data_IF_985542571757
#
_entry.id   IF_985542571757
#
_cell.length_a   1.000
_cell.length_b   1.000
_cell.length_c   1.000
_cell.angle_alpha   90.00
_cell.angle_beta   90.00
_cell.angle_gamma   90.00
#
_symmetry.space_group_name_H-M   'P 1'
#
loop_
_entity.id
_entity.type
_entity.pdbx_description
1 polymer ?
#
# COMPACT_ATOMS: atom_id res chain seq x y z
N UNK A 1 -14.22 -2.04 82.57
CA UNK A 1 -15.93 -1.90 81.84
C UNK A 1 -16.08 -0.36 81.52
N UNK A 2 -17.01 -0.34 80.53
CA UNK A 2 -16.94 1.85 80.00
C UNK A 2 -16.92 2.61 80.75
N UNK A 3 -16.49 3.37 80.72
CA UNK A 3 -16.67 4.88 80.71
C UNK A 3 -17.43 5.44 79.85
N UNK A 4 -18.42 5.94 79.38
CA UNK A 4 -18.80 7.11 78.24
C UNK A 4 -18.91 8.30 78.89
N UNK A 5 -17.84 9.23 78.38
CA UNK A 5 -18.18 10.45 78.46
C UNK A 5 -18.43 11.66 77.21
N UNK A 6 -19.40 11.94 77.03
CA UNK A 6 -19.85 12.93 76.19
C UNK A 6 -18.81 14.01 76.07
N UNK A 7 -18.53 14.65 75.01
CA UNK A 7 -17.67 16.41 74.75
C UNK A 7 -18.54 16.40 73.03
N UNK A 8 -19.13 17.38 73.11
CA UNK A 8 -19.32 18.31 72.44
C UNK A 8 -19.31 18.27 70.46
N UNK A 9 -20.42 18.78 70.18
CA UNK A 9 -19.83 19.34 68.84
C UNK A 9 -19.45 20.65 68.49
N UNK A 10 -18.47 20.44 67.63
CA UNK A 10 -18.11 22.14 67.18
C UNK A 10 -17.70 22.28 65.50
N UNK A 11 -18.70 22.84 64.89
CA UNK A 11 -18.41 23.34 63.80
C UNK A 11 -17.42 23.37 62.47
N UNK A 12 -17.80 22.74 61.39
CA UNK A 12 -17.43 23.65 60.39
C UNK A 12 -18.30 23.88 59.25
N UNK A 13 -19.45 24.54 58.79
CA UNK A 13 -19.43 24.77 57.32
C UNK A 13 -18.32 24.61 56.44
N UNK A 14 -18.43 23.96 54.95
CA UNK A 14 -17.92 24.24 53.52
C UNK A 14 -17.76 22.43 53.08
N UNK A 15 -19.15 22.12 52.31
CA UNK A 15 -18.84 21.51 51.29
C UNK A 15 -19.90 21.59 50.11
N UNK A 16 -21.38 22.13 50.27
CA UNK A 16 -22.09 22.80 49.77
C UNK A 16 -22.40 22.95 48.46
N UNK A 17 -21.46 23.42 48.05
CA UNK A 17 -20.93 23.99 46.11
C UNK A 17 -21.22 23.32 45.46
N UNK A 18 -20.87 21.82 45.73
CA UNK A 18 -20.58 21.02 44.29
C UNK A 18 -21.98 20.25 44.14
N UNK A 19 -22.94 20.31 44.79
CA UNK A 19 -24.44 19.12 44.59
C UNK A 19 -25.26 19.86 43.80
N UNK A 20 -25.19 21.40 43.57
CA UNK A 20 -26.20 22.08 42.73
C UNK A 20 -25.86 22.24 41.37
N UNK A 21 -24.33 22.24 41.34
CA UNK A 21 -23.91 22.56 39.81
C UNK A 21 -23.32 20.87 39.10
N UNK A 22 -23.80 20.08 40.18
CA UNK A 22 -24.08 18.54 39.09
C UNK A 22 -25.23 18.14 38.92
N UNK A 23 -26.46 18.77 39.61
CA UNK A 23 -27.69 18.85 39.17
C UNK A 23 -27.87 19.48 37.88
N UNK A 24 -27.53 20.57 38.17
CA UNK A 24 -27.39 21.54 36.39
C UNK A 24 -26.95 20.93 35.38
N UNK A 25 -25.90 20.58 35.92
CA UNK A 25 -25.02 19.87 34.75
C UNK A 25 -25.77 18.39 33.65
N UNK A 26 -25.94 18.02 34.82
CA UNK A 26 -26.86 16.60 34.33
C UNK A 26 -28.22 16.83 33.81
N UNK A 27 -28.99 18.06 34.16
CA UNK A 27 -30.05 18.94 33.28
C UNK A 27 -29.77 18.79 32.02
N UNK A 28 -29.09 19.65 32.24
CA UNK A 28 -27.96 20.25 30.77
C UNK A 28 -27.88 19.07 29.60
N UNK A 29 -27.19 18.11 30.13
CA UNK A 29 -26.46 16.80 29.48
C UNK A 29 -27.55 16.16 29.40
N UNK A 30 -28.92 15.85 29.98
CA UNK A 30 -30.07 15.16 29.30
C UNK A 30 -30.73 16.14 28.29
N UNK A 31 -31.02 17.26 28.50
CA UNK A 31 -31.85 18.31 27.26
C UNK A 31 -30.42 18.09 26.11
N UNK A 32 -28.98 18.23 26.48
CA UNK A 32 -28.84 18.11 25.07
C UNK A 32 -28.29 16.99 24.20
N UNK A 33 -28.77 15.53 25.18
CA UNK A 33 -29.01 13.90 24.14
C UNK A 33 -30.37 14.02 24.24
N UNK A 34 -31.00 14.73 24.44
CA UNK A 34 -32.50 14.81 23.97
C UNK A 34 -32.66 15.66 22.72
N UNK A 35 -32.39 16.84 22.28
CA UNK A 35 -31.43 17.72 21.41
C UNK A 35 -31.11 17.30 20.21
N UNK A 36 -30.03 16.03 20.56
CA UNK A 36 -29.15 15.74 19.51
C UNK A 36 -29.99 14.98 19.27
N UNK A 37 -30.74 14.15 20.22
CA UNK A 37 -31.90 13.01 19.19
C UNK A 37 -33.08 13.09 18.70
N UNK A 38 -33.27 14.53 18.73
CA UNK A 38 -34.35 15.32 18.14
C UNK A 38 -33.44 15.92 16.71
N UNK A 39 -32.69 16.25 17.09
CA UNK A 39 -31.53 16.94 15.54
C UNK A 39 -31.41 15.90 14.89
N UNK A 40 -30.98 14.62 15.14
CA UNK A 40 -30.70 13.49 14.39
C UNK A 40 -31.86 12.69 13.80
N UNK A 41 -33.11 12.54 14.56
CA UNK A 41 -34.32 12.23 14.08
C UNK A 41 -34.90 12.99 12.94
N UNK A 42 -34.51 14.71 12.79
CA UNK A 42 -35.08 15.21 11.97
C UNK A 42 -33.75 15.40 10.75
N UNK A 43 -32.50 15.18 10.82
CA UNK A 43 -31.66 15.25 9.77
C UNK A 43 -32.01 13.77 9.63
N UNK A 44 -32.37 13.74 7.89
CA UNK A 44 -32.67 13.08 7.14
C UNK A 44 -31.38 12.52 7.28
N UNK A 45 -29.99 12.29 7.16
CA UNK A 45 -29.02 11.53 6.99
C UNK A 45 -29.04 10.04 7.46
N UNK A 46 -29.92 9.77 6.02
CA UNK A 46 -29.30 8.38 5.89
C UNK A 46 -27.75 8.29 5.25
N UNK A 47 -27.12 8.33 6.26
CA UNK A 47 -25.55 7.59 6.21
C UNK A 47 -26.14 5.72 5.37
N UNK A 48 -26.50 5.52 3.99
CA UNK A 48 -27.12 4.67 3.27
C UNK A 48 -26.03 3.26 3.74
N UNK A 49 -26.00 2.75 5.05
CA UNK A 49 -24.72 1.48 5.46
C UNK A 49 -25.79 0.31 5.24
N UNK A 50 -26.23 0.04 4.55
CA UNK A 50 -27.28 -0.89 3.54
C UNK A 50 -26.36 -1.47 2.53
N UNK A 51 -25.40 -2.44 2.51
CA UNK A 51 -25.35 -3.46 0.88
C UNK A 51 -24.62 -2.94 0.07
N UNK A 52 -24.19 -2.08 -0.31
CA UNK A 52 -23.91 -1.12 -1.91
C UNK A 52 -22.91 -0.88 -1.37
N UNK A 53 -22.22 -0.03 0.03
CA UNK A 53 -20.63 0.73 0.23
C UNK A 53 -19.28 -0.61 0.10
N UNK A 54 -19.73 -1.53 0.31
CA UNK A 54 -18.73 -2.77 0.59
C UNK A 54 -18.50 -2.92 -0.71
N UNK A 55 -19.03 -2.66 -2.25
CA UNK A 55 -18.33 -2.59 -3.20
C UNK A 55 -18.39 -0.98 -3.25
N UNK A 56 -18.36 -0.15 -2.51
CA UNK A 56 -17.68 1.32 -3.46
C UNK A 56 -16.44 1.27 -3.19
N UNK A 57 -15.51 1.63 -4.49
CA UNK A 57 -14.03 1.63 -4.10
C UNK A 57 -13.89 2.79 -3.50
N UNK A 58 -12.50 3.24 -2.78
CA UNK A 58 -12.40 4.12 -2.15
C UNK A 58 -11.82 5.23 -2.92
N UNK A 59 -11.71 6.68 -2.28
CA UNK A 59 -11.48 7.61 -2.82
C UNK A 59 -10.16 7.51 -3.85
N UNK A 60 -9.11 7.19 -3.48
CA UNK A 60 -7.80 6.71 -4.18
C UNK A 60 -7.80 6.02 -5.35
N UNK A 61 -8.71 4.98 -5.21
CA UNK A 61 -9.13 4.01 -6.73
C UNK A 61 -9.86 5.05 -7.36
N UNK A 62 -11.09 5.64 -7.38
CA UNK A 62 -11.72 6.54 -8.15
C UNK A 62 -10.71 7.85 -8.59
N UNK A 63 -10.06 8.29 -7.70
CA UNK A 63 -8.83 9.27 -8.71
C UNK A 63 -8.15 8.67 -9.75
N UNK A 64 -7.98 7.40 -9.31
CA UNK A 64 -6.92 6.39 -10.13
C UNK A 64 -7.86 6.18 -11.82
N UNK A 65 -9.15 5.73 -11.33
CA UNK A 65 -10.21 5.67 -12.63
C UNK A 65 -10.17 6.80 -13.52
N UNK A 66 -10.63 8.28 -13.18
CA UNK A 66 -10.77 9.20 -13.34
C UNK A 66 -9.78 9.71 -14.43
N UNK A 67 -8.48 9.22 -14.07
CA UNK A 67 -7.14 9.52 -14.23
C UNK A 67 -6.60 8.83 -15.65
N UNK A 68 -7.56 7.87 -15.89
CA UNK A 68 -7.21 6.74 -16.85
C UNK A 68 -7.14 7.72 -18.54
N UNK A 69 -5.90 7.18 -19.23
CA UNK A 69 -5.83 7.86 -20.66
C UNK A 69 -6.22 6.59 -21.33
N UNK A 70 -5.74 5.64 -21.24
CA UNK A 70 -6.21 4.10 -21.84
C UNK A 70 -7.88 3.59 -21.76
N UNK A 71 -7.62 2.26 -22.54
CA UNK A 71 -9.00 1.92 -22.51
C UNK A 71 -8.09 0.12 -21.95
N UNK A 72 -9.35 -0.16 -21.20
CA UNK A 72 -8.53 -1.25 -20.11
C UNK A 72 -9.65 -2.31 -19.62
N UNK A 73 -9.67 -3.60 -20.50
CA UNK A 73 -9.99 -4.50 -20.22
C UNK A 73 -10.12 -5.44 -19.32
N UNK A 74 -10.84 -5.99 -18.43
CA UNK A 74 -10.51 -7.03 -17.28
C UNK A 74 -11.41 -8.14 -17.79
N UNK A 75 -10.40 -9.49 -17.76
CA UNK A 75 -11.27 -10.38 -18.14
C UNK A 75 -11.51 -11.77 -17.31
N UNK A 76 -12.40 -11.76 -16.86
CA UNK A 76 -12.86 -12.62 -15.49
C UNK A 76 -12.37 -14.17 -15.36
N UNK A 77 -12.01 -15.21 -15.21
CA UNK A 77 -11.56 -16.40 -15.31
C UNK A 77 -12.93 -17.03 -14.54
N UNK A 78 -14.33 -17.56 -15.20
CA UNK A 78 -15.07 -18.84 -14.52
C UNK A 78 -15.89 -19.74 -15.37
N UNK A 79 -15.35 -20.91 -14.87
CA UNK A 79 -15.77 -21.89 -15.34
C UNK A 79 -17.24 -21.41 -15.09
N UNK A 80 -18.02 -22.09 -16.14
CA UNK A 80 -19.80 -22.22 -16.42
C UNK A 80 -20.47 -22.73 -15.14
N UNK A 81 -21.14 -21.83 -14.87
CA UNK A 81 -22.30 -21.54 -13.82
C UNK A 81 -21.52 -21.65 -12.04
N UNK A 82 -20.32 -21.29 -12.64
CA UNK A 82 -19.57 -20.69 -11.11
C UNK A 82 -19.38 -19.12 -10.43
N UNK A 83 -19.97 -18.30 -11.52
CA UNK A 83 -20.17 -17.37 -11.70
C UNK A 83 -21.05 -16.25 -10.64
N UNK A 84 -21.91 -17.45 -10.24
CA UNK A 84 -22.88 -17.25 -8.79
C UNK A 84 -22.95 -17.64 -8.16
N UNK A 85 -21.80 -18.42 -7.39
CA UNK A 85 -20.92 -18.46 -6.27
C UNK A 85 -20.76 -17.47 -5.65
N UNK A 86 -20.77 -17.13 -3.81
CA UNK A 86 -20.27 -15.87 -3.65
C UNK A 86 -18.80 -15.40 -3.61
N UNK A 87 -18.37 -16.31 -3.74
CA UNK A 87 -16.74 -15.88 -3.62
C UNK A 87 -16.76 -14.99 -5.20
N UNK A 88 -17.54 -15.50 -6.40
CA UNK A 88 -17.16 -14.70 -7.57
C UNK A 88 -17.99 -13.47 -7.67
N UNK A 89 -18.63 -13.89 -7.30
CA UNK A 89 -19.88 -12.75 -7.13
C UNK A 89 -19.37 -11.91 -6.61
N UNK A 90 -18.73 -11.69 -5.39
CA UNK A 90 -18.15 -10.60 -4.87
C UNK A 90 -17.01 -9.92 -6.07
N UNK A 91 -16.38 -10.63 -6.03
CA UNK A 91 -15.17 -10.36 -7.07
C UNK A 91 -15.53 -9.38 -8.37
N UNK A 92 -16.85 -10.34 -9.31
CA UNK A 92 -17.84 -9.46 -10.21
C UNK A 92 -18.55 -8.29 -9.84
N UNK A 93 -19.12 -8.13 -8.72
CA UNK A 93 -19.48 -6.94 -8.54
C UNK A 93 -18.63 -5.92 -8.46
N UNK A 94 -17.54 -5.87 -7.64
CA UNK A 94 -16.45 -4.90 -7.86
C UNK A 94 -15.91 -4.69 -9.26
N UNK A 95 -16.22 -5.25 -9.97
CA UNK A 95 -14.92 -5.25 -11.28
C UNK A 95 -16.44 -4.11 -12.15
N UNK A 96 -17.85 -4.78 -12.14
CA UNK A 96 -18.89 -3.80 -12.00
C UNK A 96 -18.99 -2.37 -11.99
N UNK A 97 -18.31 -2.24 -10.27
CA UNK A 97 -18.41 -1.13 -10.06
C UNK A 97 -17.26 -0.03 -10.29
N UNK A 98 -16.08 -0.52 -11.24
CA UNK A 98 -15.43 0.30 -11.49
C UNK A 98 -15.78 0.63 -13.02
N UNK A 99 -16.79 -0.70 -13.89
CA UNK A 99 -16.98 -0.12 -15.06
C UNK A 99 -17.88 1.07 -15.25
N UNK A 100 -18.97 1.10 -13.79
CA UNK A 100 -19.71 1.60 -13.82
C UNK A 100 -19.08 3.18 -13.11
N UNK A 101 -18.18 3.38 -12.68
CA UNK A 101 -17.20 4.38 -12.72
C UNK A 101 -16.10 5.09 -13.52
N UNK A 102 -15.72 4.44 -14.35
CA UNK A 102 -15.03 4.43 -15.60
C UNK A 102 -15.46 4.21 -17.12
N UNK A 103 -16.12 4.81 -18.13
CA UNK A 103 -15.89 4.29 -19.24
C UNK A 103 -15.05 3.17 -19.95
N UNK A 104 -13.57 3.89 -19.50
CA UNK A 104 -12.28 3.40 -19.98
C UNK A 104 -12.33 1.57 -19.02
N UNK A 105 -12.74 1.42 -18.65
CA UNK A 105 -13.06 -0.24 -18.29
C UNK A 105 -14.06 -1.07 -18.48
N UNK A 106 -13.81 -1.65 -18.90
CA UNK A 106 -14.64 -2.86 -19.59
C UNK A 106 -14.35 -4.32 -18.74
N UNK A 107 -15.77 -4.60 -18.21
CA UNK A 107 -15.83 -6.26 -18.25
C UNK A 107 -15.64 -7.30 -19.02
N UNK A 108 -15.31 -8.50 -18.87
CA UNK A 108 -15.81 -9.69 -20.32
C UNK A 108 -15.27 -10.82 -18.97
N UNK A 109 -16.63 -11.44 -19.02
CA UNK A 109 -16.52 -12.84 -18.66
C UNK A 109 -15.84 -14.08 -19.38
N UNK A 110 -14.88 -14.70 -18.98
CA UNK A 110 -14.48 -16.16 -20.18
C UNK A 110 -14.49 -17.02 -19.14
N UNK A 111 -15.18 -18.28 -20.00
CA UNK A 111 -14.91 -19.83 -19.56
C UNK A 111 -13.61 -20.49 -20.07
N UNK A 112 -12.66 -20.19 -19.46
CA UNK A 112 -11.10 -21.19 -19.56
C UNK A 112 -11.44 -22.52 -20.25
N UNK A 113 -12.57 -23.54 -20.15
CA UNK A 113 -12.39 -24.64 -20.16
C UNK A 113 -13.49 -24.27 -21.51
N UNK A 114 -14.05 -23.82 -22.16
CA UNK A 114 -14.37 -23.16 -23.80
C UNK A 114 -13.69 -22.85 -24.18
N UNK A 115 -12.63 -21.73 -24.06
CA UNK A 115 -11.72 -21.18 -24.90
C UNK A 115 -9.87 -21.75 -24.33
N UNK A 116 -9.52 -22.40 -24.27
CA UNK A 116 -8.16 -22.85 -23.64
C UNK A 116 -7.06 -21.88 -24.12
N UNK A 117 -7.19 -21.89 -25.64
CA UNK A 117 -6.13 -20.99 -26.76
C UNK A 117 -6.37 -19.11 -26.23
N UNK A 118 -7.59 -19.14 -25.70
CA UNK A 118 -7.43 -17.68 -24.64
C UNK A 118 -6.70 -17.55 -23.60
N UNK A 119 -6.99 -18.15 -22.63
CA UNK A 119 -6.52 -18.67 -21.54
C UNK A 119 -4.83 -18.89 -21.11
N UNK A 120 -4.59 -19.94 -22.04
CA UNK A 120 -2.82 -20.56 -21.97
C UNK A 120 -2.28 -19.22 -22.67
N UNK A 121 -2.58 -18.28 -23.41
CA UNK A 121 -1.66 -17.34 -23.87
C UNK A 121 -1.17 -16.22 -22.61
N UNK A 122 -2.30 -16.18 -21.51
CA UNK A 122 -1.98 -15.11 -20.39
C UNK A 122 -1.17 -16.26 -19.51
N UNK A 123 -1.21 -17.98 -19.37
CA UNK A 123 -0.08 -18.07 -18.43
C UNK A 123 1.35 -18.33 -18.78
N UNK A 124 1.98 -18.13 -19.92
CA UNK A 124 3.07 -18.34 -20.63
C UNK A 124 3.98 -17.71 -19.80
N UNK A 125 3.09 -16.32 -19.44
CA UNK A 125 4.28 -14.54 -18.94
C UNK A 125 3.95 -14.75 -17.56
N UNK A 126 3.07 -15.53 -16.31
CA UNK A 126 3.37 -15.58 -15.36
C UNK A 126 3.54 -16.83 -14.73
N UNK A 127 4.49 -16.73 -13.38
CA UNK A 127 4.86 -17.54 -12.58
C UNK A 127 3.46 -18.46 -11.64
N UNK A 128 2.68 -17.77 -11.82
CA UNK A 128 1.05 -17.51 -11.27
C UNK A 128 0.34 -18.84 -12.10
N UNK A 129 -0.91 -19.60 -10.74
CA UNK A 129 -1.79 -20.42 -11.73
C UNK A 129 -3.20 -18.96 -11.71
N UNK A 130 -3.79 -19.55 -12.84
CA UNK A 130 -4.91 -18.55 -13.16
C UNK A 130 -6.35 -19.73 -12.99
N UNK A 131 -6.36 -19.74 -11.83
CA UNK A 131 -7.48 -20.57 -10.88
C UNK A 131 -9.03 -19.82 -11.40
N UNK A 132 -9.71 -20.48 -11.29
CA UNK A 132 -11.13 -20.23 -11.57
C UNK A 132 -11.49 -19.32 -10.74
N UNK A 133 -12.30 -18.20 -10.98
CA UNK A 133 -12.25 -17.10 -10.11
C UNK A 133 -10.98 -15.83 -10.09
N UNK A 134 -9.83 -16.06 -10.91
CA UNK A 134 -9.11 -15.17 -11.23
C UNK A 134 -9.11 -13.90 -11.80
N UNK A 135 -8.73 -12.84 -12.30
CA UNK A 135 -8.58 -12.10 -13.25
C UNK A 135 -7.35 -11.69 -14.20
N UNK A 136 -7.56 -10.75 -15.06
CA UNK A 136 -6.85 -11.00 -16.02
C UNK A 136 -6.81 -9.04 -16.77
N UNK A 137 -5.95 -8.45 -16.19
CA UNK A 137 -6.09 -7.06 -16.82
C UNK A 137 -5.18 -6.51 -17.88
N UNK A 138 -6.09 -6.16 -18.74
CA UNK A 138 -5.12 -5.81 -20.40
C UNK A 138 -5.48 -4.30 -20.94
N UNK A 139 -4.12 -3.71 -21.20
CA UNK A 139 -4.59 -2.50 -21.79
C UNK A 139 -4.80 -2.70 -23.47
N UNK A 140 -5.73 -2.25 -23.50
CA UNK A 140 -6.42 -2.03 -24.63
C UNK A 140 -5.75 -2.09 -25.88
N UNK A 141 -4.61 -1.00 -25.93
CA UNK A 141 -3.57 -0.50 -26.86
C UNK A 141 -2.42 -1.41 -27.23
N UNK A 142 -1.99 -1.34 -25.96
CA UNK A 142 -0.49 -1.74 -25.49
C UNK A 142 -0.23 -3.03 -25.57
N UNK A 143 -1.55 -3.83 -25.09
CA UNK A 143 -1.92 -5.12 -24.90
C UNK A 143 -0.59 -5.78 -23.99
N UNK A 144 -0.09 -4.61 -23.41
CA UNK A 144 0.09 -5.06 -21.86
C UNK A 144 -0.78 -5.27 -20.67
N UNK A 145 -0.63 -6.87 -20.21
CA UNK A 145 -1.51 -7.33 -19.42
C UNK A 145 -0.84 -7.82 -18.09
N UNK A 146 -1.69 -7.50 -16.52
CA UNK A 146 -1.35 -8.12 -15.56
C UNK A 146 -2.18 -9.32 -15.37
N UNK A 147 -1.83 -10.28 -14.59
CA UNK A 147 -3.09 -11.71 -14.06
C UNK A 147 -2.97 -11.51 -12.07
N UNK A 148 -4.54 -11.18 -12.14
CA UNK A 148 -4.77 -11.62 -10.34
C UNK A 148 -5.35 -12.91 -10.08
N UNK A 149 -4.51 -13.82 -9.64
CA UNK A 149 -4.93 -15.12 -8.88
C UNK A 149 -5.79 -14.72 -7.97
N UNK A 150 -6.93 -15.69 -7.70
CA UNK A 150 -8.49 -15.58 -6.85
C UNK A 150 -7.33 -15.41 -5.26
N UNK A 151 -6.49 -16.07 -4.77
CA UNK A 151 -5.88 -16.20 -3.68
C UNK A 151 -5.52 -14.90 -3.10
N UNK A 152 -5.06 -13.92 -4.80
CA UNK A 152 -4.22 -12.72 -4.10
C UNK A 152 -5.24 -11.64 -3.80
N UNK A 153 -6.42 -12.20 -3.59
CA UNK A 153 -8.21 -11.28 -3.92
C UNK A 153 -8.77 -11.08 -2.46
N UNK A 154 -8.62 -12.11 -1.58
CA UNK A 154 -9.27 -12.74 -0.54
C UNK A 154 -7.42 -12.87 0.63
N UNK A 155 -7.91 -12.39 1.97
CA UNK A 155 -6.93 -12.76 3.06
C UNK A 155 -7.16 -13.80 3.74
N UNK A 156 -6.83 -14.98 3.42
CA UNK A 156 -6.96 -16.21 4.20
C UNK A 156 -6.19 -16.22 5.34
N UNK A 157 -6.74 -16.80 6.89
CA UNK A 157 -6.18 -17.19 7.97
C UNK A 157 -6.36 -18.58 7.71
N UNK A 158 -5.46 -19.24 8.39
CA UNK A 158 -5.15 -20.70 8.53
C UNK A 158 -5.54 -21.24 9.99
N UNK A 159 -6.87 -22.04 10.39
CA UNK A 159 -7.26 -22.55 11.44
C UNK A 159 -5.90 -24.12 11.51
N UNK A 160 -5.04 -23.52 11.97
CA UNK A 160 -4.38 -25.09 11.67
C UNK A 160 -4.98 -25.95 12.92
N UNK A 161 -6.19 -25.97 13.76
CA UNK A 161 -6.38 -26.96 14.53
C UNK A 161 -7.97 -27.28 13.85
N UNK A 162 -8.65 -27.04 13.02
CA UNK A 162 -9.72 -27.12 12.08
C UNK A 162 -9.13 -27.74 10.15
N UNK A 163 -8.32 -27.66 10.02
CA UNK A 163 -7.71 -27.39 8.93
C UNK A 163 -8.66 -27.20 7.79
N UNK A 164 -9.26 -25.70 8.38
CA UNK A 164 -10.20 -24.63 7.76
C UNK A 164 -9.52 -23.17 7.17
N UNK A 165 -10.18 -23.15 5.94
CA UNK A 165 -9.16 -22.13 5.23
C UNK A 165 -10.80 -20.85 5.97
N UNK A 166 -10.20 -20.01 6.76
CA UNK A 166 -11.10 -18.76 7.20
C UNK A 166 -10.99 -17.36 6.19
N UNK A 167 -11.39 -17.06 5.34
CA UNK A 167 -11.55 -15.77 4.41
C UNK A 167 -11.83 -14.21 5.80
N UNK A 168 -10.39 -14.04 5.87
CA UNK A 168 -10.52 -12.42 6.97
C UNK A 168 -10.48 -11.50 6.11
N UNK A 169 -10.35 -11.29 5.05
CA UNK A 169 -10.07 -10.06 3.98
C UNK A 169 -10.59 -10.22 2.84
N UNK A 170 -10.98 -9.07 2.41
CA UNK A 170 -10.88 -8.81 0.62
C UNK A 170 -10.21 -7.51 0.04
N UNK A 171 -9.02 -8.19 -0.69
CA UNK A 171 -7.98 -6.93 -0.87
C UNK A 171 -8.13 -6.99 -2.43
N UNK A 172 -9.47 -7.43 -3.24
CA UNK A 172 -9.36 -7.89 -4.75
C UNK A 172 -9.46 -6.01 -4.95
N UNK A 173 -10.31 -5.01 -4.31
CA UNK A 173 -9.41 -3.69 -4.85
C UNK A 173 -8.18 -2.80 -5.26
N UNK A 174 -7.77 -3.87 -3.98
CA UNK A 174 -6.03 -3.24 -3.85
C UNK A 174 -5.36 -3.84 -4.77
N UNK A 175 -5.60 -5.27 -5.45
CA UNK A 175 -4.89 -6.43 -6.35
C UNK A 175 -5.54 -5.40 -7.98
N UNK A 176 -6.69 -5.19 -8.24
CA UNK A 176 -7.65 -4.36 -9.40
C UNK A 176 -6.96 -2.96 -9.45
N UNK A 177 -6.76 -2.04 -8.77
CA UNK A 177 -6.51 -1.45 -9.15
C UNK A 177 -5.01 -0.94 -8.79
N UNK A 178 -4.01 -1.95 -8.36
CA UNK A 178 -2.54 -2.20 -8.91
C UNK A 178 -2.24 -2.60 -10.65
N UNK A 179 -3.40 -3.71 -10.64
CA UNK A 179 -3.23 -4.38 -12.04
C UNK A 179 -3.49 -3.44 -13.27
N UNK A 180 -4.45 -2.60 -12.77
CA UNK A 180 -5.07 -1.12 -13.93
C UNK A 180 -4.06 -0.36 -14.12
N UNK A 181 -2.88 0.09 -13.00
CA UNK A 181 -2.26 1.37 -12.89
C UNK A 181 -0.86 0.50 -13.75
N UNK A 182 -1.01 -0.75 -13.52
CA UNK A 182 0.40 -1.53 -14.18
C UNK A 182 0.35 -0.98 -15.59
N UNK A 183 -0.79 -2.06 -16.12
CA UNK A 183 -0.79 -1.96 -17.27
C UNK A 183 -1.04 -0.47 -18.29
N UNK A 184 -1.74 0.40 -17.66
CA UNK A 184 -1.49 1.52 -18.14
C UNK A 184 -0.29 2.30 -17.50
N UNK A 185 0.80 2.14 -17.22
CA UNK A 185 2.34 2.59 -17.22
C UNK A 185 2.94 2.38 -18.32
N UNK A 186 3.45 3.75 -18.98
CA UNK A 186 4.43 3.82 -20.58
C UNK A 186 5.25 2.94 -20.17
N UNK A 187 5.66 3.08 -19.05
CA UNK A 187 7.33 3.19 -18.45
C UNK A 187 7.40 2.25 -16.89
N UNK A 188 7.75 0.97 -17.03
CA UNK A 188 7.56 0.46 -15.26
C UNK A 188 9.02 1.34 -14.66
N UNK A 189 8.59 1.77 -13.07
CA UNK A 189 9.45 1.79 -12.40
C UNK A 189 10.41 1.27 -12.21
N UNK A 190 11.43 1.14 -12.26
CA UNK A 190 12.80 0.31 -12.26
C UNK A 190 13.55 0.91 -10.70
N UNK A 191 13.77 -0.21 -9.79
CA UNK A 191 14.89 0.13 -8.70
C UNK A 191 15.96 -0.46 -8.82
N UNK A 192 16.83 -0.16 -9.11
CA UNK A 192 18.75 -1.15 -9.22
C UNK A 192 19.41 -0.76 -8.21
N UNK A 193 19.16 -1.65 -7.58
CA UNK A 193 20.18 -1.96 -6.68
C UNK A 193 21.54 -2.10 -6.64
N UNK A 194 22.37 -1.51 -6.32
CA UNK A 194 23.84 -1.14 -6.56
C UNK A 194 24.32 -2.55 -5.66
N UNK A 195 24.98 -2.91 -6.62
CA UNK A 195 26.13 -4.09 -5.94
C UNK A 195 27.80 -3.79 -6.19
N UNK A 196 28.60 -4.60 -5.52
CA UNK A 196 29.84 -4.47 -6.06
C UNK A 196 31.13 -3.73 -4.52
N UNK A 197 30.40 -3.15 -3.44
CA UNK A 197 30.56 -2.47 -2.74
C UNK A 197 30.45 -2.66 -1.30
N UNK A 198 29.98 -4.37 -1.39
CA UNK A 198 29.26 -5.15 -0.02
C UNK A 198 28.23 -4.34 0.36
N UNK A 199 27.09 -3.87 -0.29
CA UNK A 199 26.12 -3.50 0.02
C UNK A 199 24.95 -4.43 0.56
N UNK A 200 24.12 -3.89 1.49
CA UNK A 200 23.11 -5.01 1.77
C UNK A 200 22.02 -4.79 1.08
N UNK A 201 21.40 -5.90 0.25
CA UNK A 201 20.69 -6.29 -0.40
C UNK A 201 19.00 -5.90 0.11
N UNK A 202 17.91 -5.42 -0.68
CA UNK A 202 16.88 -5.36 0.74
C UNK A 202 16.26 -6.61 0.84
N UNK A 203 15.54 -6.77 1.98
CA UNK A 203 14.96 -7.99 2.55
C UNK A 203 14.10 -8.66 1.08
N UNK A 204 13.74 -9.52 1.04
CA UNK A 204 12.82 -10.68 0.28
C UNK A 204 11.65 -9.81 0.30
N UNK A 205 11.06 -9.40 2.07
CA UNK A 205 10.00 -9.02 1.91
C UNK A 205 9.29 -7.52 0.99
N UNK A 206 10.35 -6.65 1.74
CA UNK A 206 10.33 -5.31 0.82
C UNK A 206 10.60 -5.20 -0.42
N UNK A 207 11.86 -6.12 -0.81
CA UNK A 207 11.36 -6.50 -2.55
C UNK A 207 9.76 -6.93 -2.55
N UNK A 208 9.07 -8.01 -2.82
CA UNK A 208 8.11 -8.37 -2.97
C UNK A 208 7.33 -7.26 -2.52
N UNK A 209 6.97 -6.40 -1.27
CA UNK A 209 6.11 -5.05 -1.74
C UNK A 209 6.35 -4.10 -2.86
N UNK A 210 7.38 -4.09 -3.35
CA UNK A 210 8.13 -3.35 -3.96
C UNK A 210 7.50 -4.01 -5.81
N UNK A 211 7.34 -4.79 -5.58
CA UNK A 211 7.08 -5.36 -6.73
C UNK A 211 5.72 -5.54 -6.92
N UNK A 212 5.00 -5.77 -5.83
CA UNK A 212 3.11 -5.74 -5.88
C UNK A 212 2.72 -4.35 -6.43
N UNK A 213 3.48 -3.31 -6.00
CA UNK A 213 3.37 -1.76 -6.02
C UNK A 213 4.12 -1.70 -7.54
N UNK A 214 4.33 -2.32 -8.33
CA UNK A 214 4.40 -2.14 -9.76
C UNK A 214 6.12 -1.66 -10.22
N UNK A 215 6.79 -1.97 -9.15
CA UNK A 215 8.25 -1.52 -8.66
C UNK A 215 9.10 -2.82 -9.91
N UNK A 216 10.23 -2.21 -10.96
CA UNK A 216 10.92 -3.80 -11.45
C UNK A 216 12.37 -3.58 -9.73
N UNK A 217 12.14 -4.39 -9.65
CA UNK A 217 13.38 -4.47 -8.43
C UNK A 217 14.74 -5.62 -9.30
N UNK A 218 15.79 -4.87 -9.68
CA UNK A 218 16.85 -5.40 -10.48
C UNK A 218 18.33 -4.68 -9.90
N UNK A 219 19.60 -6.11 -9.88
CA UNK A 219 20.52 -5.48 -9.19
C UNK A 219 21.54 -4.86 -10.30
N UNK A 220 22.22 -3.73 -9.98
CA UNK A 220 22.74 -3.19 -10.45
C UNK A 220 24.88 -3.37 -10.53
N UNK A 221 25.35 -3.79 -11.40
CA UNK A 221 27.22 -3.91 -10.92
C UNK A 221 27.08 -3.32 -12.34
N UNK A 222 28.38 -2.49 -11.76
CA UNK A 222 28.47 -1.54 -12.84
C UNK A 222 30.05 -1.82 -13.50
N UNK A 223 30.67 -2.54 -13.15
CA UNK A 223 31.56 -3.67 -13.70
C UNK A 223 31.54 -4.71 -15.26
N UNK A 224 30.37 -5.60 -14.34
CA UNK A 224 29.98 -6.69 -14.93
C UNK A 224 28.74 -6.35 -16.40
N UNK A 225 27.77 -5.35 -15.53
CA UNK A 225 27.23 -5.47 -16.58
C UNK A 225 27.16 -4.17 -17.96
N UNK A 226 26.48 -3.86 -19.02
CA UNK A 226 26.23 -2.93 -20.05
C UNK A 226 26.01 -2.21 -19.29
N UNK A 227 26.59 -1.13 -18.95
CA UNK A 227 25.55 -0.04 -18.04
C UNK A 227 25.04 0.89 -19.33
N UNK A 228 25.17 0.71 -20.44
CA UNK A 228 24.04 1.30 -22.23
C UNK A 228 22.96 0.89 -21.46
N UNK A 229 22.02 0.24 -20.47
CA UNK A 229 20.78 -0.32 -19.81
C UNK A 229 20.61 1.05 -18.69
N UNK A 230 21.50 1.33 -18.29
CA UNK A 230 21.16 2.64 -17.29
C UNK A 230 21.15 3.97 -17.73
N UNK A 231 19.47 3.90 -18.09
CA UNK A 231 19.28 5.47 -18.54
C UNK A 231 18.65 6.25 -17.49
N UNK A 232 19.29 7.18 -17.54
CA UNK A 232 19.26 8.37 -16.76
C UNK A 232 17.44 8.98 -17.34
N UNK A 233 16.48 8.62 -16.86
CA UNK A 233 15.00 9.29 -17.01
C UNK A 233 13.98 9.11 -15.75
N UNK A 234 12.95 9.14 -15.72
CA UNK A 234 12.05 9.61 -14.63
C UNK A 234 11.24 8.29 -13.69
N UNK A 235 11.85 7.26 -14.54
CA UNK A 235 11.52 6.12 -13.48
C UNK A 235 12.45 4.62 -13.11
N UNK A 236 13.46 5.06 -13.56
CA UNK A 236 14.66 4.51 -13.11
C UNK A 236 15.56 5.04 -11.57
N UNK A 237 15.77 4.03 -10.75
CA UNK A 237 16.15 4.67 -9.50
C UNK A 237 17.55 3.88 -8.96
N UNK A 238 18.94 4.13 -8.63
CA UNK A 238 19.66 3.35 -8.37
C UNK A 238 19.50 3.86 -7.20
N UNK A 239 19.61 2.17 -6.22
CA UNK A 239 19.93 2.50 -4.48
C UNK A 239 21.01 1.76 -4.61
N UNK A 240 21.74 3.16 -3.84
CA UNK A 240 23.11 2.72 -3.25
C UNK A 240 22.89 2.20 -1.45
N UNK A 241 22.78 1.15 -0.87
CA UNK A 241 22.39 0.41 0.42
C UNK A 241 23.70 0.56 1.52
N UNK A 242 23.70 1.21 2.56
CA UNK A 242 24.80 1.56 3.49
C UNK A 242 25.86 0.59 2.53
N UNK A 243 26.72 1.04 1.79
CA UNK A 243 28.12 0.47 0.81
C UNK A 243 29.24 0.60 2.19
N UNK A 244 30.49 -0.85 2.14
CA UNK A 244 31.12 -0.88 2.47
C UNK A 244 32.67 -0.39 1.92
N UNK A 245 32.30 -0.69 0.81
CA UNK A 245 33.74 -0.67 0.19
C UNK A 245 33.46 1.05 -0.68
N UNK A 246 34.44 1.51 -1.48
CA UNK A 246 34.30 3.00 -1.95
C UNK A 246 34.45 2.14 -3.67
N UNK A 247 33.17 3.77 -3.93
CA UNK A 247 33.86 3.42 -5.65
C UNK A 247 35.18 3.28 -6.18
N UNK A 248 35.27 2.71 -7.27
CA UNK A 248 36.84 2.84 -8.16
C UNK A 248 36.10 4.58 -8.93
N UNK A 249 37.22 4.75 -9.46
CA UNK A 249 37.21 6.36 -10.25
C UNK A 249 36.58 6.06 -11.66
N UNK A 250 36.30 4.98 -12.23
CA UNK A 250 35.82 4.54 -13.37
C UNK A 250 34.13 4.42 -12.98
N UNK A 251 33.51 3.99 -11.40
CA UNK A 251 32.47 3.97 -11.37
C UNK A 251 32.18 4.99 -10.86
N UNK A 252 32.63 6.09 -10.47
CA UNK A 252 32.45 7.54 -10.33
C UNK A 252 32.14 8.06 -11.16
N UNK A 253 32.73 7.88 -12.19
CA UNK A 253 32.60 8.54 -13.58
C UNK A 253 31.06 8.16 -13.93
N UNK A 254 31.08 6.78 -13.79
CA UNK A 254 29.84 6.21 -14.59
C UNK A 254 28.13 6.84 -13.50
N UNK A 255 28.55 6.64 -12.46
CA UNK A 255 27.51 7.22 -11.52
C UNK A 255 27.13 8.70 -11.59
N UNK A 256 28.33 9.37 -11.84
CA UNK A 256 28.02 11.11 -12.08
C UNK A 256 27.85 10.82 -13.46
N UNK A 257 27.93 11.09 -14.19
CA UNK A 257 27.22 10.79 -15.28
C UNK A 257 25.74 10.75 -15.40
N UNK A 258 25.12 9.54 -14.78
CA UNK A 258 24.03 9.18 -14.29
C UNK A 258 23.14 10.50 -14.30
N UNK A 259 24.02 10.34 -13.21
CA UNK A 259 23.39 11.89 -12.22
C UNK A 259 23.49 13.38 -12.97
N UNK A 260 24.56 13.60 -13.97
CA UNK A 260 24.07 14.90 -14.74
C UNK A 260 22.98 14.78 -15.64
N UNK A 261 22.99 13.67 -16.04
CA UNK A 261 21.77 13.62 -16.87
C UNK A 261 20.36 13.78 -16.46
N UNK A 262 20.32 13.89 -15.03
CA UNK A 262 19.36 13.63 -14.54
C UNK A 262 18.76 12.56 -13.80
N UNK A 263 19.49 11.49 -14.08
CA UNK A 263 19.26 9.97 -12.94
C UNK A 263 18.89 10.03 -11.23
N UNK A 264 18.29 9.53 -10.99
CA UNK A 264 17.88 9.60 -9.24
C UNK A 264 18.38 8.35 -8.95
N UNK A 265 19.03 8.53 -8.08
CA UNK A 265 19.74 8.03 -6.74
C UNK A 265 19.13 8.23 -5.15
N UNK A 266 18.88 6.97 -4.82
CA UNK A 266 18.81 6.93 -3.31
C UNK A 266 20.31 6.40 -2.59
N UNK A 267 20.42 6.55 -1.91
CA UNK A 267 22.12 6.46 -0.93
C UNK A 267 21.40 6.41 0.44
N UNK A 268 21.86 5.22 1.05
CA UNK A 268 21.35 5.19 2.76
C UNK A 268 22.68 4.92 3.53
N UNK A 269 22.72 5.59 4.31
CA UNK A 269 23.91 5.23 4.81
C UNK A 269 24.06 5.10 6.58
N UNK A 270 24.74 4.31 7.46
CA UNK A 270 24.52 3.80 8.68
C UNK A 270 25.69 4.52 9.44
N UNK A 271 25.21 4.62 10.67
CA UNK A 271 26.28 4.92 11.81
C UNK A 271 27.86 4.48 11.49
N UNK A 272 27.94 3.18 10.95
CA UNK A 272 29.21 2.21 11.03
C UNK A 272 29.49 2.56 9.33
N UNK A 273 28.82 3.53 8.28
CA UNK A 273 29.46 3.49 7.24
C UNK A 273 30.90 3.64 7.19
N UNK A 274 31.52 3.57 6.40
CA UNK A 274 32.97 3.73 6.58
C UNK A 274 33.56 4.49 5.69
N UNK A 275 34.64 5.35 5.76
CA UNK A 275 35.14 6.47 4.67
C UNK A 275 34.81 6.15 3.37
N UNK A 276 34.17 6.96 2.95
CA UNK A 276 33.96 6.57 1.02
C UNK A 276 34.19 7.69 0.35
N UNK A 277 36.02 8.36 -0.27
CA UNK A 277 35.80 9.57 -0.49
C UNK A 277 35.59 9.86 -1.95
N UNK A 278 34.93 8.76 -2.49
CA UNK A 278 34.36 8.97 -4.12
C UNK A 278 32.46 8.70 -3.75
N UNK A 279 32.05 7.92 -2.96
CA UNK A 279 30.83 8.68 -2.96
C UNK A 279 30.66 9.53 -2.52
N UNK A 280 31.45 10.05 -1.51
CA UNK A 280 31.28 12.01 -1.08
C UNK A 280 31.67 12.87 -1.88
N UNK A 281 32.60 12.54 -2.75
CA UNK A 281 33.09 13.33 -3.75
C UNK A 281 31.77 13.39 -5.05
N UNK A 282 30.82 12.23 -4.91
CA UNK A 282 29.90 12.40 -5.93
C UNK A 282 28.59 13.15 -5.03
N UNK A 283 28.49 12.62 -4.01
CA UNK A 283 27.20 13.29 -2.77
C UNK A 283 27.68 14.96 -2.59
N UNK A 284 28.79 14.95 -2.84
CA UNK A 284 29.13 17.14 -2.57
C UNK A 284 28.81 17.20 -3.81
N UNK A 285 28.73 17.20 -5.07
CA UNK A 285 27.94 18.02 -5.75
C UNK A 285 26.73 18.40 -5.63
N UNK A 286 26.04 17.59 -5.40
CA UNK A 286 24.43 17.93 -4.85
C UNK A 286 24.77 18.69 -3.66
N UNK A 287 25.62 18.98 -3.09
CA UNK A 287 25.57 19.98 -1.77
C UNK A 287 24.92 18.52 -0.62
N UNK A 288 25.43 17.55 -0.09
CA UNK A 288 25.16 16.35 0.53
C UNK A 288 26.37 15.95 1.18
N UNK A 289 26.53 15.72 2.25
CA UNK A 289 27.74 15.45 2.71
C UNK A 289 27.18 14.22 4.39
N UNK A 290 27.77 13.39 4.31
CA UNK A 290 27.91 12.09 5.80
C UNK A 290 28.43 12.27 6.38
N UNK A 291 28.05 12.62 7.72
CA UNK A 291 29.01 13.23 9.31
C UNK A 291 28.50 11.66 10.13
N UNK A 292 29.75 11.79 10.13
CA UNK A 292 30.19 10.20 11.10
C UNK A 292 29.25 10.54 12.30
N UNK A 293 28.77 10.07 13.11
CA UNK A 293 28.23 9.75 14.24
C UNK A 293 26.63 9.27 14.57
N UNK A 294 26.23 9.32 15.75
CA UNK A 294 24.88 8.59 16.06
C UNK A 294 24.58 10.08 16.39
N UNK A 295 22.97 9.75 16.07
CA UNK A 295 21.78 10.87 16.67
C UNK A 295 21.34 10.26 17.47
N UNK A 296 21.14 11.25 18.77
CA UNK A 296 20.66 10.73 20.19
C UNK A 296 19.24 12.03 20.26
N UNK A 297 18.00 11.19 20.52
CA UNK A 297 17.07 11.76 21.64
C UNK A 297 17.57 12.09 22.54
N UNK A 298 17.21 13.61 23.24
CA UNK A 298 17.49 14.17 24.91
C UNK A 298 16.20 14.31 25.44
N UNK A 299 15.26 14.73 24.92
CA UNK A 299 14.34 14.49 25.48
C UNK A 299 13.62 13.90 25.93
N UNK A 300 13.78 13.18 27.39
CA UNK A 300 12.89 12.13 28.25
C UNK A 300 11.24 12.51 28.06
N UNK A 301 10.59 13.21 27.11
CA UNK A 301 9.30 13.24 27.52
C UNK A 301 8.60 12.39 25.75
N UNK A 302 9.61 12.47 25.36
CA UNK A 302 9.29 11.44 23.66
C UNK A 302 9.36 9.90 23.80
N UNK A 303 9.99 9.43 25.29
CA UNK A 303 10.07 7.74 25.67
C UNK A 303 8.92 7.53 26.14
#
# INVERSE_FOLDING_TARGET
MKKFSYRSASQRKRSLKYGGYATVTTIILLAALVLFNVLFSQLKLKVDLTGNDIYTPGATTMKILDSLEDDVTVYGLYNQGTEENETNRRVIKLVEAYCDLSKKVKFVKVDPLSDPTFANQFLMDTSNTLDNGSLIVQNDTTKKFKTIPINNMYVTQDDYSTLTHNVTGFSAEEALTSAIQYVCLQDTPVLYQLQGHSETLLSSDFTNYLSYTNYKVDTLNLVTQNISDLEANDYTVVLVNNPREDLTDGEYQTLLNFMEQGGRMMFLAANDTPSLPNFDRLLSRYGLSIQAGTMVETNSSNY
#
